data_IF_668977246280
#
_entry.id   IF_668977246280
#
_cell.length_a   1.000
_cell.length_b   1.000
_cell.length_c   1.000
_cell.angle_alpha   90.00
_cell.angle_beta   90.00
_cell.angle_gamma   90.00
#
_symmetry.space_group_name_H-M   'P 1'
#
loop_
_entity.id
_entity.type
_entity.pdbx_description
1 polymer ?
#
# COMPACT_ATOMS: atom_id res chain seq x y z
N UNK A 1 -58.71 13.51 41.40
CA UNK A 1 -57.95 15.01 40.59
C UNK A 1 -56.50 14.38 40.55
N UNK A 2 -55.98 14.47 39.15
CA UNK A 2 -54.49 14.17 38.82
C UNK A 2 -53.41 12.91 38.96
N UNK A 3 -53.48 12.18 37.87
CA UNK A 3 -52.38 11.28 37.78
C UNK A 3 -50.95 11.46 37.48
N UNK A 4 -50.24 10.79 38.77
CA UNK A 4 -48.90 10.85 38.38
C UNK A 4 -48.52 9.85 37.45
N UNK A 5 -47.55 10.49 36.21
CA UNK A 5 -47.10 9.44 35.21
C UNK A 5 -46.09 8.56 35.21
N UNK A 6 -46.01 7.83 34.29
CA UNK A 6 -45.24 6.76 34.32
C UNK A 6 -44.09 6.81 33.80
N UNK A 7 -42.46 6.69 33.94
CA UNK A 7 -41.36 6.74 33.93
C UNK A 7 -41.07 5.14 33.33
N UNK A 8 -40.83 5.06 32.19
CA UNK A 8 -40.71 3.69 31.76
C UNK A 8 -39.18 3.88 30.89
N UNK A 9 -38.42 3.52 31.54
CA UNK A 9 -36.95 3.89 30.58
C UNK A 9 -36.72 2.82 29.82
N UNK A 10 -37.08 2.71 28.43
CA UNK A 10 -36.34 1.86 27.48
C UNK A 10 -34.75 2.73 27.15
N UNK A 11 -34.15 2.06 27.95
CA UNK A 11 -33.15 1.79 27.78
C UNK A 11 -33.12 0.75 25.81
N UNK A 12 -33.23 0.96 25.03
CA UNK A 12 -32.95 0.25 23.70
C UNK A 12 -31.29 0.25 23.54
N UNK A 13 -30.67 -0.45 24.01
CA UNK A 13 -29.18 -1.07 23.74
C UNK A 13 -29.64 -1.61 22.00
N UNK A 14 -29.11 -0.94 20.92
CA UNK A 14 -29.19 -1.26 19.77
C UNK A 14 -27.44 -1.92 19.24
N UNK A 15 -26.95 -2.88 20.47
CA UNK A 15 -26.30 -4.15 20.03
C UNK A 15 -26.29 -4.87 19.00
N UNK A 16 -25.60 -3.84 17.81
CA UNK A 16 -25.41 -4.21 16.38
C UNK A 16 -24.09 -5.23 16.36
N UNK A 17 -24.48 -6.31 16.92
CA UNK A 17 -23.20 -7.30 17.34
C UNK A 17 -23.15 -8.03 15.95
N UNK A 18 -21.60 -7.69 15.67
CA UNK A 18 -21.46 -8.35 13.96
C UNK A 18 -21.60 -10.04 14.25
N UNK A 19 -22.09 -10.50 13.33
CA UNK A 19 -22.18 -12.03 13.79
C UNK A 19 -20.77 -12.17 13.19
N UNK A 20 -20.46 -13.56 14.32
CA UNK A 20 -19.26 -14.11 14.50
C UNK A 20 -18.21 -14.75 13.08
N UNK A 21 -19.47 -15.19 12.27
CA UNK A 21 -19.08 -15.14 11.12
C UNK A 21 -18.07 -14.04 10.37
N UNK A 22 -17.99 -12.67 10.61
CA UNK A 22 -16.96 -11.91 9.84
C UNK A 22 -16.33 -11.58 10.97
N UNK A 23 -15.84 -12.30 12.13
CA UNK A 23 -15.09 -12.34 13.07
C UNK A 23 -13.87 -13.06 12.71
N UNK A 24 -14.98 -14.29 11.81
CA UNK A 24 -13.72 -15.14 11.33
C UNK A 24 -12.89 -14.75 10.73
N UNK A 25 -11.50 -14.23 11.36
CA UNK A 25 -9.93 -14.21 10.48
C UNK A 25 -10.25 -14.93 9.64
N UNK A 26 -10.11 -14.26 7.97
CA UNK A 26 -9.93 -15.09 6.72
C UNK A 26 -8.35 -15.69 6.92
N UNK A 27 -8.87 -17.02 6.96
CA UNK A 27 -7.73 -18.22 6.73
C UNK A 27 -6.53 -17.39 5.89
N UNK A 28 -5.45 -17.66 5.77
CA UNK A 28 -4.55 -17.13 4.89
C UNK A 28 -4.72 -18.33 3.77
N UNK A 29 -4.58 -17.18 2.70
CA UNK A 29 -5.23 -18.00 1.28
C UNK A 29 -3.87 -19.17 1.12
N UNK A 30 -4.93 -20.35 0.75
CA UNK A 30 -4.25 -21.24 0.20
C UNK A 30 -2.90 -21.27 -0.44
N UNK A 31 -1.47 -22.17 -0.34
CA UNK A 31 -0.64 -21.23 -0.45
C UNK A 31 -0.50 -21.49 -2.46
N UNK A 32 -1.58 -21.79 -3.01
CA UNK A 32 -1.86 -22.06 -4.57
C UNK A 32 -3.05 -21.62 -4.77
N UNK A 33 -3.57 -20.90 -4.14
CA UNK A 33 -4.52 -19.76 -4.56
C UNK A 33 -4.05 -19.35 -5.47
N UNK A 34 -4.90 -18.62 -6.98
CA UNK A 34 -4.26 -17.77 -7.98
C UNK A 34 -4.76 -16.26 -7.12
N UNK A 35 -3.82 -15.85 -7.19
CA UNK A 35 -4.57 -14.33 -6.34
C UNK A 35 -4.39 -13.32 -8.09
N UNK A 36 -5.30 -13.15 -8.41
CA UNK A 36 -5.55 -11.54 -8.85
C UNK A 36 -5.36 -10.51 -8.71
N UNK A 37 -5.35 -9.49 -10.02
CA UNK A 37 -4.86 -8.27 -9.85
C UNK A 37 -6.11 -7.55 -8.79
N UNK A 38 -7.28 -7.65 -8.94
CA UNK A 38 -8.32 -7.25 -9.15
C UNK A 38 -8.64 -7.95 -7.21
N UNK A 39 -8.35 -9.08 -6.45
CA UNK A 39 -8.17 -8.85 -5.42
C UNK A 39 -7.27 -8.29 -4.48
N UNK A 40 -6.04 -8.16 -4.97
CA UNK A 40 -4.95 -7.07 -4.56
C UNK A 40 -5.26 -6.06 -4.32
N UNK A 41 -5.93 -4.95 -5.08
CA UNK A 41 -6.58 -3.71 -5.61
C UNK A 41 -7.67 -3.36 -4.29
N UNK A 42 -8.68 -4.39 -4.72
CA UNK A 42 -9.96 -4.52 -3.88
C UNK A 42 -9.08 -4.72 -1.97
N UNK A 43 -8.12 -6.02 -1.43
CA UNK A 43 -7.33 -5.57 -0.37
C UNK A 43 -6.62 -4.54 -0.09
N UNK A 44 -6.38 -3.55 -0.58
CA UNK A 44 -5.94 -2.47 -0.46
C UNK A 44 -6.74 -1.24 -0.34
N UNK A 45 -7.40 -1.11 -1.20
CA UNK A 45 -8.75 -0.06 -1.31
C UNK A 45 -9.69 -0.11 0.54
N UNK A 46 -9.61 -1.45 0.84
CA UNK A 46 -9.92 -1.51 2.44
C UNK A 46 -9.02 -1.32 3.29
N UNK A 47 -7.89 -0.46 3.06
CA UNK A 47 -7.29 -0.07 3.73
C UNK A 47 -7.36 1.21 4.50
N UNK A 48 -6.69 1.53 5.28
CA UNK A 48 -6.35 2.80 6.29
C UNK A 48 -5.31 2.73 6.09
N UNK A 49 -4.67 4.02 5.38
CA UNK A 49 -3.22 3.86 5.37
C UNK A 49 -2.54 5.05 6.05
N UNK A 50 -1.71 4.60 6.46
CA UNK A 50 -0.80 5.63 7.49
C UNK A 50 0.09 6.82 6.64
N UNK A 51 -0.13 8.31 6.82
CA UNK A 51 0.71 9.19 6.22
C UNK A 51 2.30 8.91 6.43
N UNK A 52 2.94 9.24 5.27
CA UNK A 52 4.55 8.99 5.86
C UNK A 52 4.90 10.19 6.03
N UNK A 53 6.02 9.87 6.96
CA UNK A 53 6.83 10.44 7.36
C UNK A 53 7.89 11.09 6.72
N UNK A 54 8.10 10.34 5.60
CA UNK A 54 9.08 10.76 4.26
C UNK A 54 9.48 12.18 3.60
N UNK A 55 10.02 13.06 4.35
CA UNK A 55 10.18 14.44 3.12
C UNK A 55 10.55 14.39 2.46
N UNK A 56 11.62 13.09 2.21
CA UNK A 56 12.43 13.42 0.58
C UNK A 56 12.00 12.99 -0.55
N UNK A 57 10.31 12.33 -0.60
CA UNK A 57 9.57 12.03 -1.49
C UNK A 57 8.71 13.45 -1.76
N UNK A 58 8.39 13.71 -0.54
CA UNK A 58 7.37 14.67 -0.97
C UNK A 58 7.89 16.05 -1.84
N UNK A 59 6.77 16.36 -2.84
CA UNK A 59 7.12 17.77 -3.83
C UNK A 59 6.81 18.93 -2.51
N UNK A 60 7.26 19.92 -3.78
CA UNK A 60 7.41 21.00 -2.30
C UNK A 60 6.59 21.72 -2.13
N UNK A 61 5.48 21.27 -3.30
CA UNK A 61 3.87 22.04 -3.49
C UNK A 61 2.91 21.60 -2.73
N UNK A 62 3.21 19.85 -2.14
CA UNK A 62 2.20 18.95 -1.93
C UNK A 62 1.18 19.47 -0.68
N UNK A 63 -0.08 19.66 -0.68
CA UNK A 63 -0.91 20.24 0.33
C UNK A 63 -1.26 19.10 1.27
N UNK A 64 -1.00 17.71 0.37
CA UNK A 64 -1.57 16.46 1.27
C UNK A 64 0.05 15.76 1.78
N UNK A 65 0.12 14.69 2.56
CA UNK A 65 0.79 13.73 3.46
C UNK A 65 0.24 13.02 1.98
N UNK A 66 1.91 12.07 1.81
CA UNK A 66 1.91 10.79 1.11
C UNK A 66 1.53 9.83 2.03
N UNK A 67 0.34 9.08 1.48
CA UNK A 67 0.01 7.76 2.00
C UNK A 67 0.85 6.54 1.92
N UNK A 68 1.11 5.81 2.62
CA UNK A 68 2.39 4.71 2.22
C UNK A 68 2.31 4.08 3.35
N UNK A 69 2.32 2.50 3.13
CA UNK A 69 2.96 1.86 4.26
C UNK A 69 4.30 0.29 3.66
N UNK A 70 5.29 0.35 4.46
CA UNK A 70 6.13 -0.44 4.11
C UNK A 70 5.45 -1.63 4.93
N UNK A 71 5.27 -2.90 4.40
CA UNK A 71 5.51 -4.66 4.89
C UNK A 71 6.29 -5.19 4.49
N UNK A 72 6.99 -6.10 5.79
CA UNK A 72 8.24 -7.21 5.43
C UNK A 72 9.35 -6.33 6.76
N UNK A 73 10.14 -6.48 6.15
CA UNK A 73 11.90 -5.94 6.74
C UNK A 73 12.16 -4.71 6.57
N UNK A 74 12.24 -3.70 7.51
CA UNK A 74 12.68 -2.06 7.65
C UNK A 74 13.39 -1.32 8.90
N UNK A 75 14.32 -1.04 8.19
CA UNK A 75 15.83 -0.57 9.23
C UNK A 75 15.10 0.06 10.43
N UNK A 76 15.57 -0.22 11.15
CA UNK A 76 15.64 0.42 12.54
C UNK A 76 16.72 0.54 13.40
N UNK A 77 16.69 2.06 13.65
CA UNK A 77 18.08 2.72 14.23
C UNK A 77 18.86 2.17 15.28
N UNK A 78 17.61 1.42 15.98
CA UNK A 78 18.06 0.42 17.41
C UNK A 78 18.78 -0.74 17.36
N UNK A 79 17.51 -1.10 16.85
CA UNK A 79 17.17 -2.96 16.52
C UNK A 79 18.14 -3.55 15.13
N UNK A 80 18.48 -2.88 14.24
CA UNK A 80 19.00 -3.02 13.16
C UNK A 80 17.54 -3.57 12.31
N UNK A 81 17.82 -4.26 11.46
CA UNK A 81 16.23 -5.36 10.22
C UNK A 81 15.12 -5.43 11.66
N UNK A 82 14.13 -5.45 10.84
CA UNK A 82 12.61 -5.37 11.92
C UNK A 82 11.61 -5.37 11.33
N UNK A 83 10.97 -6.53 11.36
CA UNK A 83 9.82 -6.40 10.85
C UNK A 83 8.92 -5.44 11.39
N UNK A 84 8.18 -4.98 10.25
CA UNK A 84 7.77 -3.40 10.20
C UNK A 84 6.12 -3.29 11.03
N UNK A 85 6.08 -2.31 11.88
CA UNK A 85 4.72 -2.22 12.79
C UNK A 85 3.50 -2.59 11.42
N UNK A 86 3.58 -2.36 10.32
CA UNK A 86 2.40 -2.55 9.35
C UNK A 86 2.01 -3.91 9.29
N UNK A 87 3.07 -4.53 9.13
CA UNK A 87 3.11 -6.33 9.13
C UNK A 87 2.93 -6.75 10.24
N UNK A 88 3.06 -6.15 11.39
CA UNK A 88 2.11 -6.91 12.16
C UNK A 88 0.95 -6.75 12.42
N UNK A 89 0.64 -5.48 12.39
CA UNK A 89 -1.01 -5.05 12.41
C UNK A 89 -1.69 -5.65 11.16
N UNK A 90 -1.33 -5.94 10.26
CA UNK A 90 -1.97 -6.45 8.70
C UNK A 90 -1.19 -7.47 8.24
N UNK A 91 -1.30 -8.32 8.81
CA UNK A 91 -0.63 -9.94 8.55
C UNK A 91 -1.16 -10.93 7.44
N UNK A 92 -2.30 -10.51 7.02
CA UNK A 92 -3.47 -11.05 5.98
C UNK A 92 -2.80 -10.73 4.59
N UNK A 93 -2.91 -8.97 4.64
CA UNK A 93 -2.63 -8.06 3.86
C UNK A 93 -1.21 -8.51 3.39
N UNK A 94 -0.35 -8.78 4.36
CA UNK A 94 1.17 -9.26 3.79
C UNK A 94 1.43 -10.42 3.29
N UNK A 95 0.69 -11.46 3.84
CA UNK A 95 0.75 -12.84 3.18
C UNK A 95 0.15 -12.49 1.50
N UNK A 96 -1.09 -12.35 1.63
CA UNK A 96 -1.84 -12.12 -0.14
C UNK A 96 -0.41 -10.98 -1.03
N UNK A 97 -0.46 -9.73 -0.71
CA UNK A 97 1.05 -9.31 -1.50
C UNK A 97 1.86 -9.79 -1.70
N UNK A 98 2.75 -11.16 -0.75
CA UNK A 98 3.82 -12.06 -0.87
C UNK A 98 2.96 -13.07 -1.77
N UNK A 99 2.11 -13.15 -1.64
CA UNK A 99 1.77 -14.53 -2.73
C UNK A 99 1.66 -14.32 -4.01
N UNK A 100 1.24 -12.63 -4.25
CA UNK A 100 0.96 -11.78 -5.11
C UNK A 100 1.97 -11.57 -6.26
N UNK A 101 2.82 -10.95 -5.30
CA UNK A 101 4.68 -10.69 -5.91
C UNK A 101 5.18 -12.30 -6.37
N UNK A 102 5.32 -13.35 -5.47
CA UNK A 102 5.53 -14.49 -5.99
C UNK A 102 5.16 -15.49 -7.40
N UNK A 103 3.83 -15.35 -7.15
CA UNK A 103 3.23 -15.56 -8.39
C UNK A 103 3.39 -15.43 -10.13
N UNK A 104 3.78 -13.63 -9.84
CA UNK A 104 4.06 -13.05 -10.87
C UNK A 104 5.68 -12.74 -11.28
N UNK A 105 6.48 -12.85 -10.10
CA UNK A 105 7.68 -12.94 -10.22
C UNK A 105 8.41 -14.10 -9.81
N UNK A 106 8.33 -15.00 -10.01
CA UNK A 106 9.03 -16.13 -9.95
C UNK A 106 10.28 -16.07 -9.98
N UNK A 107 11.01 -16.43 -8.41
CA UNK A 107 12.56 -16.50 -8.29
C UNK A 107 12.92 -15.18 -8.04
N UNK A 108 12.07 -13.95 -8.00
CA UNK A 108 12.48 -12.81 -7.46
C UNK A 108 12.52 -13.03 -5.77
N UNK A 109 13.42 -12.06 -5.25
CA UNK A 109 13.54 -12.21 -3.44
C UNK A 109 13.53 -10.82 -3.29
N UNK A 110 12.83 -10.80 -2.32
CA UNK A 110 12.52 -9.22 -1.75
C UNK A 110 12.63 -9.69 -0.39
N UNK A 111 12.76 -8.47 0.34
CA UNK A 111 12.11 -8.18 2.28
C UNK A 111 11.60 -7.83 2.21
N UNK A 112 10.71 -6.43 1.90
CA UNK A 112 9.70 -5.87 1.98
C UNK A 112 9.23 -5.22 0.56
N UNK A 113 7.89 -5.15 1.20
CA UNK A 113 6.48 -4.72 -0.22
C UNK A 113 6.20 -3.14 0.41
N UNK A 114 7.05 -1.87 -0.23
CA UNK A 114 6.29 -0.74 0.15
C UNK A 114 5.19 -0.50 -0.83
N UNK A 115 3.92 0.05 -0.16
CA UNK A 115 2.53 0.47 -0.77
C UNK A 115 2.49 2.00 -0.72
N UNK A 116 1.64 2.54 -2.27
CA UNK A 116 1.74 3.70 -1.72
C UNK A 116 0.23 4.25 -2.21
N UNK A 117 0.36 5.39 -1.60
CA UNK A 117 -1.66 5.67 -2.40
C UNK A 117 -1.99 6.80 -2.65
N UNK A 118 -2.39 6.81 -4.36
CA UNK A 118 -2.62 8.47 -4.80
C UNK A 118 -1.51 8.59 -4.94
N UNK A 119 -0.09 8.06 -5.33
CA UNK A 119 0.94 8.47 -4.93
C UNK A 119 1.75 9.58 -5.92
N UNK A 120 2.26 10.68 -5.54
CA UNK A 120 3.22 11.39 -6.18
C UNK A 120 4.38 11.32 -5.82
N UNK A 121 5.58 11.18 -6.33
CA UNK A 121 7.23 11.50 -5.21
C UNK A 121 8.26 12.22 -6.52
N UNK A 122 8.53 13.33 -5.51
CA UNK A 122 9.82 14.64 -5.78
C UNK A 122 10.66 13.05 -6.20
N UNK A 123 11.69 13.86 -7.14
CA UNK A 123 13.23 12.86 -7.57
C UNK A 123 13.95 13.00 -6.26
N UNK A 124 14.01 11.47 -6.32
CA UNK A 124 14.49 10.71 -4.99
C UNK A 124 15.72 9.66 -5.31
N UNK A 125 16.06 8.76 -4.40
CA UNK A 125 16.80 8.00 -4.54
C UNK A 125 16.21 7.06 -3.18
N UNK A 126 16.13 5.53 -2.93
CA UNK A 126 16.31 4.91 -2.16
C UNK A 126 17.46 4.36 -1.29
N UNK A 127 17.97 5.45 -0.01
CA UNK A 127 19.24 5.21 -0.03
C UNK A 127 19.24 3.68 0.89
N UNK A 128 18.14 3.23 1.36
CA UNK A 128 18.14 1.69 2.23
C UNK A 128 17.95 1.01 0.95
N UNK A 129 18.15 0.64 -0.23
CA UNK A 129 17.18 0.07 -1.19
C UNK A 129 18.81 -1.10 -1.46
N UNK A 130 18.52 -2.30 -1.58
CA UNK A 130 20.03 -3.26 -1.68
C UNK A 130 19.24 -4.01 -2.94
N UNK A 131 19.97 -3.80 -3.82
CA UNK A 131 19.47 -4.56 -4.93
C UNK A 131 18.53 -3.64 -6.46
N UNK A 132 18.08 -4.71 -7.06
CA UNK A 132 16.75 -4.32 -8.18
C UNK A 132 15.71 -4.38 -7.45
N UNK A 133 14.36 -3.66 -7.43
CA UNK A 133 13.13 -3.39 -6.90
C UNK A 133 12.55 -3.57 -8.60
N UNK A 134 11.23 -4.21 -8.38
CA UNK A 134 9.70 -4.31 -9.20
C UNK A 134 8.94 -3.55 -8.58
N UNK A 135 8.18 -2.66 -9.47
CA UNK A 135 7.18 -1.57 -9.36
C UNK A 135 5.47 -1.89 -10.28
N UNK A 136 4.85 -1.87 -9.50
CA UNK A 136 3.61 -2.09 -9.94
C UNK A 136 2.44 -1.06 -9.92
N UNK A 137 1.58 0.01 -10.67
CA UNK A 137 0.61 0.43 -10.19
C UNK A 137 -0.62 -0.18 -10.49
N UNK A 138 -1.26 0.04 -9.62
CA UNK A 138 -3.03 -0.44 -9.26
C UNK A 138 -3.90 0.63 -9.30
N UNK A 139 -5.04 0.06 -10.12
CA UNK A 139 -6.58 0.91 -10.32
C UNK A 139 -6.70 1.47 -11.66
N UNK A 140 -7.41 2.06 -11.78
CA UNK A 140 -8.08 3.04 -12.43
C UNK A 140 -7.41 4.73 -12.26
N UNK A 141 -6.11 4.62 -12.82
CA UNK A 141 -5.36 6.07 -13.17
C UNK A 141 -5.10 6.95 -14.43
N UNK A 142 -4.96 7.72 -15.12
CA UNK A 142 -4.28 8.47 -16.01
C UNK A 142 -3.51 9.08 -15.19
N UNK A 143 -1.88 9.29 -15.68
CA UNK A 143 -0.65 10.17 -15.57
C UNK A 143 -0.26 9.16 -14.43
N UNK A 144 0.89 9.18 -13.62
CA UNK A 144 1.07 9.18 -12.46
C UNK A 144 2.57 7.90 -12.84
N UNK A 145 3.08 8.76 -13.94
CA UNK A 145 4.47 7.63 -15.06
C UNK A 145 5.42 7.74 -14.29
N UNK A 146 6.17 6.44 -14.09
CA UNK A 146 7.49 6.42 -13.44
C UNK A 146 8.21 6.88 -14.27
N UNK A 147 9.32 7.67 -13.88
CA UNK A 147 10.62 8.06 -14.57
C UNK A 147 11.73 7.52 -13.74
N UNK A 148 12.77 7.23 -14.53
CA UNK A 148 13.96 6.30 -14.09
C UNK A 148 14.83 6.87 -14.66
N UNK A 149 16.17 7.12 -13.88
CA UNK A 149 17.66 7.41 -14.88
C UNK A 149 17.88 5.88 -15.24
N UNK A 150 18.02 5.83 -16.23
CA UNK A 150 19.23 4.96 -16.85
C UNK A 150 20.46 5.16 -17.60
N UNK A 151 21.05 6.27 -17.28
CA UNK A 151 22.37 6.78 -17.64
C UNK A 151 22.01 7.35 -18.73
N UNK A 152 21.23 7.53 -19.43
CA UNK A 152 21.05 8.86 -20.74
C UNK A 152 20.77 9.90 -19.81
N UNK A 153 20.97 11.21 -21.16
CA UNK A 153 20.72 12.91 -20.84
C UNK A 153 19.47 13.07 -20.33
N UNK A 154 18.51 12.01 -20.55
CA UNK A 154 16.93 12.36 -20.44
C UNK A 154 16.42 11.30 -19.09
N UNK A 155 16.91 10.10 -19.40
CA UNK A 155 15.90 9.27 -18.30
C UNK A 155 15.31 8.68 -19.47
N UNK A 156 14.17 8.15 -18.65
CA UNK A 156 13.21 7.32 -19.24
C UNK A 156 11.75 7.30 -18.33
N UNK A 157 10.48 7.78 -18.93
CA UNK A 157 9.50 7.33 -17.63
C UNK A 157 8.42 6.59 -18.74
N UNK A 158 7.83 5.55 -17.69
CA UNK A 158 7.36 4.32 -17.76
C UNK A 158 5.99 4.45 -17.26
N UNK A 159 4.70 3.95 -17.90
CA UNK A 159 3.67 3.26 -17.54
C UNK A 159 3.66 2.13 -16.98
N UNK A 160 3.43 2.09 -15.45
CA UNK A 160 3.72 0.74 -14.83
C UNK A 160 1.94 0.45 -14.77
N UNK A 161 0.86 0.78 -14.99
CA UNK A 161 -0.41 0.78 -14.80
C UNK A 161 -0.86 -0.89 -15.42
N UNK A 162 -0.93 -1.83 -14.23
CA UNK A 162 -1.03 -3.26 -14.49
C UNK A 162 -0.03 -4.07 -14.87
N UNK A 163 1.36 -3.01 -15.18
CA UNK A 163 2.26 -3.76 -15.52
C UNK A 163 3.53 -3.40 -14.33
N UNK A 164 4.30 -4.77 -14.16
CA UNK A 164 5.61 -4.63 -13.88
C UNK A 164 6.67 -3.97 -14.27
N UNK A 165 7.61 -3.56 -13.31
CA UNK A 165 9.11 -3.03 -13.78
C UNK A 165 9.80 -3.59 -13.09
N UNK A 166 11.08 -3.40 -13.64
CA UNK A 166 12.54 -4.11 -13.16
C UNK A 166 12.96 -2.19 -13.29
N UNK A 167 13.39 -2.11 -11.50
CA UNK A 167 13.99 -0.76 -11.99
C UNK A 167 15.39 -0.83 -10.61
N UNK A 168 16.22 -0.26 -10.67
CA UNK A 168 17.33 0.43 -9.41
C UNK A 168 16.75 1.89 -8.75
N UNK A 169 16.33 0.50 -7.72
CA UNK A 169 15.86 2.10 -6.42
C UNK A 169 17.02 2.88 -5.91
N UNK A 170 18.23 2.95 -6.39
CA UNK A 170 19.66 3.21 -5.87
C UNK A 170 20.10 4.72 -6.95
N UNK A 171 19.21 4.52 -8.23
CA UNK A 171 19.35 5.54 -9.10
C UNK A 171 18.05 6.36 -9.26
N UNK A 172 18.32 7.90 -9.24
CA UNK A 172 16.97 8.73 -9.32
C UNK A 172 15.90 8.56 -10.08
N UNK A 173 14.69 8.64 -9.65
CA UNK A 173 13.72 8.14 -10.00
C UNK A 173 12.84 8.63 -9.36
N UNK A 174 11.35 9.27 -10.00
CA UNK A 174 10.11 9.80 -9.68
C UNK A 174 8.78 9.68 -10.23
N UNK A 175 7.67 9.91 -9.46
CA UNK A 175 6.47 10.11 -10.35
C UNK A 175 5.37 11.05 -9.96
N UNK A 176 5.23 11.26 -11.50
CA UNK A 176 4.89 11.91 -12.04
C UNK A 176 2.76 12.62 -11.27
N UNK A 177 2.43 13.30 -11.61
CA UNK A 177 0.94 13.73 -11.09
C UNK A 177 0.03 12.66 -11.60
N UNK A 178 -0.94 12.44 -10.87
CA UNK A 178 -1.78 12.05 -11.71
C UNK A 178 -2.78 12.38 -11.59
N UNK A 179 -3.77 12.44 -13.04
CA UNK A 179 -4.08 13.60 -13.48
C UNK A 179 -5.69 13.13 -13.43
N UNK A 180 -6.01 11.86 -13.46
CA UNK A 180 -7.39 11.37 -13.40
C UNK A 180 -7.27 10.31 -12.65
N UNK A 181 -8.24 9.87 -11.65
CA UNK A 181 -8.00 8.37 -10.60
C UNK A 181 -10.16 8.79 -9.99
N UNK A 182 -10.57 7.58 -10.75
CA UNK A 182 -11.89 7.29 -10.31
C UNK A 182 -12.08 6.45 -8.83
N UNK A 183 -10.77 5.90 -8.93
CA UNK A 183 -10.64 4.59 -7.37
C UNK A 183 -9.37 4.88 -6.66
N UNK A 184 -8.83 4.68 -5.69
CA UNK A 184 -7.40 4.50 -5.16
C UNK A 184 -6.44 3.28 -5.49
N UNK A 185 -5.40 4.38 -6.04
CA UNK A 185 -4.20 4.21 -6.93
C UNK A 185 -3.30 3.61 -5.99
N UNK A 186 -2.56 2.40 -6.16
CA UNK A 186 -2.09 1.67 -5.41
C UNK A 186 -0.18 1.32 -5.92
N UNK A 187 0.67 2.05 -5.63
CA UNK A 187 1.69 1.29 -6.39
C UNK A 187 2.84 0.76 -5.21
N UNK A 188 2.82 -0.61 -5.83
CA UNK A 188 3.95 -1.71 -4.86
C UNK A 188 5.11 -1.27 -5.66
N UNK A 189 6.07 -1.19 -4.32
CA UNK A 189 7.85 -1.35 -5.00
C UNK A 189 8.47 -1.96 -4.18
#
# INVERSE_FOLDING_TARGET
>A
AIPFGSMDANFESDDESLPMSLLLKPAPAPRDAFVSLEDVLHALEAQAFPESQRKNVRQANAETAPQGMCLGITGNWIKGAAVSVQTRKKPQLSALLCAFARQELPGFRFSSVQVNKDYRAALHVDKNNHGLSYIIGLGDYSGGWLWVDNGSSTGRAKDIRNRWFQFDGNRPHCVDDILWSSSPTAILA
#
